data_IF_113048637639
#
_entry.id   IF_113048637639
#
_cell.length_a   1.000
_cell.length_b   1.000
_cell.length_c   1.000
_cell.angle_alpha   90.00
_cell.angle_beta   90.00
_cell.angle_gamma   90.00
#
_symmetry.space_group_name_H-M   'P 1'
#
loop_
_entity.id
_entity.type
_entity.pdbx_description
1 polymer ?
#
# COMPACT_ATOMS: atom_id res chain seq x y z
N UNK A 1 -25.66 -22.53 -14.68
CA UNK A 1 -27.21 -23.70 -15.33
C UNK A 1 -27.73 -23.00 -15.76
N UNK A 2 -28.06 -23.67 -17.09
CA UNK A 2 -29.41 -22.56 -18.37
C UNK A 2 -30.61 -22.33 -17.29
N UNK A 3 -30.33 -20.79 -16.94
CA UNK A 3 -31.86 -20.36 -16.68
C UNK A 3 -32.65 -20.02 -18.03
N UNK A 4 -34.19 -20.34 -18.38
CA UNK A 4 -34.94 -19.94 -19.09
C UNK A 4 -35.36 -18.21 -18.73
N UNK A 5 -35.22 -17.79 -19.96
CA UNK A 5 -35.58 -16.61 -19.87
C UNK A 5 -36.35 -15.70 -20.46
N UNK A 6 -37.50 -15.60 -20.34
CA UNK A 6 -38.24 -15.12 -21.46
C UNK A 6 -38.19 -13.40 -21.63
N UNK A 7 -38.56 -13.18 -22.79
CA UNK A 7 -37.87 -11.72 -22.89
C UNK A 7 -39.20 -10.43 -22.64
N UNK A 8 -39.00 -10.05 -21.64
CA UNK A 8 -40.22 -8.39 -22.16
C UNK A 8 -39.54 -7.92 -23.27
N UNK A 9 -39.98 -7.29 -24.74
CA UNK A 9 -39.97 -6.51 -25.69
C UNK A 9 -40.72 -5.19 -25.30
N UNK A 10 -39.77 -4.55 -24.24
CA UNK A 10 -40.16 -2.53 -24.25
C UNK A 10 -39.25 -1.92 -23.26
N UNK A 11 -38.49 -1.67 -22.97
CA UNK A 11 -37.46 -0.91 -21.51
C UNK A 11 -36.11 -1.61 -21.47
N UNK A 12 -35.09 -0.66 -20.81
CA UNK A 12 -34.45 -1.48 -20.64
C UNK A 12 -34.66 -2.80 -19.68
N UNK A 13 -33.80 -3.84 -20.08
CA UNK A 13 -34.46 -5.52 -20.43
C UNK A 13 -34.46 -5.61 -18.61
N UNK A 14 -35.40 -5.92 -17.98
CA UNK A 14 -35.93 -6.45 -16.18
C UNK A 14 -36.22 -7.48 -16.51
N UNK A 15 -34.87 -8.37 -16.53
CA UNK A 15 -34.77 -9.90 -15.93
C UNK A 15 -35.64 -10.03 -15.07
N UNK A 16 -37.08 -10.90 -14.73
CA UNK A 16 -37.37 -11.47 -13.52
C UNK A 16 -37.09 -12.17 -13.19
N UNK A 17 -36.42 -13.04 -12.27
CA UNK A 17 -36.35 -14.33 -11.98
C UNK A 17 -37.35 -15.04 -11.05
N UNK A 18 -38.19 -15.59 -11.93
CA UNK A 18 -39.56 -16.61 -11.45
C UNK A 18 -39.13 -17.75 -10.35
N UNK A 19 -38.28 -17.82 -10.05
CA UNK A 19 -37.90 -19.30 -9.70
C UNK A 19 -37.25 -19.01 -7.92
N UNK A 20 -37.48 -19.02 -7.01
CA UNK A 20 -37.25 -18.88 -5.54
C UNK A 20 -35.96 -19.49 -5.15
N UNK A 21 -35.16 -20.02 -5.66
CA UNK A 21 -34.04 -20.85 -5.35
C UNK A 21 -32.83 -20.59 -6.10
N UNK A 22 -33.29 -19.96 -7.37
CA UNK A 22 -32.17 -19.60 -8.71
C UNK A 22 -31.16 -18.58 -8.07
N UNK A 23 -29.82 -19.11 -7.74
CA UNK A 23 -28.99 -17.86 -7.73
C UNK A 23 -28.41 -17.46 -8.61
N UNK A 24 -28.30 -16.17 -8.81
CA UNK A 24 -27.51 -15.56 -9.93
C UNK A 24 -26.20 -15.27 -9.40
N UNK A 25 -24.94 -15.59 -9.70
CA UNK A 25 -23.95 -15.58 -9.97
C UNK A 25 -23.39 -14.54 -10.68
N UNK A 26 -22.69 -13.32 -10.66
CA UNK A 26 -22.30 -12.30 -11.15
C UNK A 26 -20.52 -12.25 -10.49
N UNK A 27 -20.24 -12.37 -11.44
CA UNK A 27 -18.57 -12.38 -11.25
C UNK A 27 -18.10 -10.85 -11.60
N UNK A 28 -17.45 -10.18 -10.87
CA UNK A 28 -17.12 -9.07 -11.41
C UNK A 28 -15.91 -8.13 -10.07
N UNK A 29 -15.07 -7.92 -10.57
CA UNK A 29 -13.90 -7.40 -9.45
C UNK A 29 -13.59 -5.96 -9.81
N UNK A 30 -13.32 -4.89 -9.05
CA UNK A 30 -13.26 -3.41 -9.31
C UNK A 30 -11.71 -3.86 -8.68
N UNK A 31 -10.75 -2.45 -8.92
CA UNK A 31 -8.94 -2.74 -8.61
C UNK A 31 -8.64 -2.90 -7.11
N UNK A 32 -8.29 -3.59 -6.52
CA UNK A 32 -8.35 -3.88 -5.24
C UNK A 32 -8.35 -5.17 -4.84
N UNK A 33 -8.65 -5.23 -3.26
CA UNK A 33 -8.68 -6.86 -2.65
C UNK A 33 -10.00 -7.40 -2.71
N UNK A 34 -11.40 -6.89 -3.21
CA UNK A 34 -12.55 -7.19 -3.63
C UNK A 34 -13.29 -7.17 -1.84
N UNK A 35 -13.09 -7.10 -0.92
CA UNK A 35 -13.39 -7.12 0.10
C UNK A 35 -13.47 -5.88 1.03
N UNK A 36 -14.04 -5.74 2.13
CA UNK A 36 -13.83 -4.14 3.16
C UNK A 36 -14.22 -3.17 2.53
N UNK A 37 -13.48 -2.28 2.71
CA UNK A 37 -13.93 -0.82 2.45
C UNK A 37 -13.84 -0.58 0.87
N UNK A 38 -14.78 -0.46 0.22
CA UNK A 38 -15.15 0.33 -0.66
C UNK A 38 -14.89 1.66 -1.09
N UNK A 39 -14.06 2.09 -1.45
CA UNK A 39 -13.68 3.29 -1.53
C UNK A 39 -14.13 4.36 -1.76
N UNK A 40 -15.13 3.89 -3.13
CA UNK A 40 -16.11 5.04 -3.66
C UNK A 40 -17.16 4.81 -2.79
N UNK A 41 -17.65 4.25 -2.30
CA UNK A 41 -18.61 4.00 -1.00
C UNK A 41 -18.27 5.19 0.23
N UNK A 42 -16.93 4.86 0.39
CA UNK A 42 -16.71 5.53 1.61
C UNK A 42 -16.83 7.21 1.19
N UNK A 43 -16.30 7.77 -0.48
CA UNK A 43 -16.66 8.85 -0.57
C UNK A 43 -17.97 9.45 -0.48
N UNK A 44 -19.08 8.39 -0.95
CA UNK A 44 -20.47 8.27 -0.95
C UNK A 44 -21.13 8.33 0.37
N UNK A 45 -20.60 8.01 1.27
CA UNK A 45 -20.66 7.66 2.94
C UNK A 45 -20.60 9.04 3.27
N UNK A 46 -19.43 9.67 3.05
CA UNK A 46 -18.88 10.86 3.61
C UNK A 46 -19.29 12.03 2.89
N UNK A 47 -20.13 12.06 1.86
CA UNK A 47 -20.87 13.20 1.16
C UNK A 47 -21.97 13.17 1.65
N UNK A 48 -22.66 12.14 2.04
CA UNK A 48 -24.12 11.79 3.11
C UNK A 48 -23.66 12.44 4.52
N UNK A 49 -22.68 13.11 4.73
CA UNK A 49 -22.47 13.59 5.81
C UNK A 49 -22.19 12.41 7.31
N UNK A 50 -22.13 10.90 6.85
CA UNK A 50 -21.66 10.23 7.98
C UNK A 50 -19.94 10.89 8.02
N UNK A 51 -19.75 9.81 9.29
CA UNK A 51 -18.11 10.23 10.20
C UNK A 51 -17.57 9.31 10.00
N UNK A 52 -16.07 9.30 10.53
CA UNK A 52 -15.18 8.18 10.41
C UNK A 52 -15.40 6.84 10.45
N UNK A 53 -16.17 7.31 11.84
CA UNK A 53 -16.80 5.88 12.61
C UNK A 53 -17.98 5.15 12.19
N UNK A 54 -18.85 6.09 11.70
CA UNK A 54 -20.25 5.30 10.64
C UNK A 54 -19.69 4.93 9.66
N UNK A 55 -18.59 5.25 8.49
CA UNK A 55 -18.02 4.71 7.46
C UNK A 55 -17.44 3.68 8.03
N UNK A 56 -15.97 3.71 8.91
CA UNK A 56 -15.73 2.37 9.39
C UNK A 56 -16.47 1.21 9.66
N UNK A 57 -17.43 1.65 10.68
CA UNK A 57 -18.72 0.47 11.23
C UNK A 57 -19.62 -0.11 10.41
N UNK A 58 -19.69 0.53 9.42
CA UNK A 58 -20.22 -0.27 8.03
C UNK A 58 -19.70 -1.34 7.22
N UNK A 59 -18.63 -0.74 6.84
CA UNK A 59 -17.65 -1.42 6.07
C UNK A 59 -16.92 -2.93 6.93
N UNK A 60 -16.84 -2.69 8.43
CA UNK A 60 -16.27 -3.83 9.28
C UNK A 60 -17.27 -3.48 10.18
N UNK A 61 -18.42 -4.46 10.12
CA UNK A 61 -19.13 -4.36 11.35
C UNK A 61 -18.79 -5.46 12.36
N UNK A 62 -19.53 -4.61 13.47
CA UNK A 62 -18.62 -5.28 14.74
C UNK A 62 -17.52 -4.89 15.36
N UNK A 63 -16.53 -3.87 14.84
CA UNK A 63 -14.97 -3.26 15.39
C UNK A 63 -15.79 -2.09 16.01
N UNK A 64 -14.45 -1.79 16.43
CA UNK A 64 -14.19 -0.38 16.83
C UNK A 64 -12.59 -0.25 16.50
N UNK A 65 -13.06 1.73 16.76
CA UNK A 65 -11.53 1.96 16.55
C UNK A 65 -10.92 2.81 17.72
N UNK A 66 -9.77 2.04 17.96
CA UNK A 66 -9.43 2.08 19.28
C UNK A 66 -7.78 2.41 19.14
N UNK A 67 -6.76 3.77 20.30
CA UNK A 67 -6.23 3.68 20.11
C UNK A 67 -5.00 2.88 20.46
N UNK A 68 -4.20 2.02 19.50
CA UNK A 68 -3.25 0.57 20.00
C UNK A 68 -2.54 1.04 19.78
N UNK A 69 -1.39 1.59 18.72
CA UNK A 69 -0.30 2.01 18.36
C UNK A 69 0.72 2.69 19.23
N UNK A 70 2.17 2.53 19.51
CA UNK A 70 2.58 3.45 20.17
C UNK A 70 3.34 4.44 19.04
N UNK A 71 3.56 5.91 19.15
CA UNK A 71 4.11 6.31 18.21
C UNK A 71 5.12 6.16 17.46
N UNK A 72 5.98 5.45 18.09
CA UNK A 72 7.82 4.93 17.54
C UNK A 72 7.35 3.41 16.36
N UNK A 73 5.96 3.03 16.23
CA UNK A 73 5.39 1.77 15.28
C UNK A 73 6.20 2.27 13.80
N UNK A 74 7.45 1.54 13.54
CA UNK A 74 7.93 1.19 12.48
C UNK A 74 7.04 0.18 11.71
N UNK A 75 7.10 0.30 9.99
CA UNK A 75 6.52 -0.68 9.09
C UNK A 75 7.93 -1.08 8.00
N UNK A 76 8.15 -1.66 7.78
CA UNK A 76 9.58 -2.66 6.74
C UNK A 76 8.63 -2.65 5.84
N UNK A 77 8.42 -1.94 4.59
CA UNK A 77 7.99 -1.98 3.08
C UNK A 77 9.27 -2.67 1.95
N UNK A 78 8.84 -3.74 1.25
CA UNK A 78 9.94 -3.85 0.41
C UNK A 78 9.72 -3.25 -0.82
N UNK A 79 10.58 -2.47 -1.42
CA UNK A 79 10.57 -1.17 -2.20
C UNK A 79 11.03 -1.80 -4.06
N UNK A 80 12.11 -2.88 -3.09
CA UNK A 80 12.29 -3.62 -5.01
C UNK A 80 13.23 -4.98 -4.14
N UNK A 81 12.97 -5.91 -4.54
CA UNK A 81 13.48 -7.34 -4.94
C UNK A 81 14.17 -7.39 -5.99
N UNK A 82 15.50 -8.91 -5.75
CA UNK A 82 16.03 -9.37 -6.68
C UNK A 82 16.89 -8.19 -7.46
N UNK A 83 17.14 -7.02 -7.02
CA UNK A 83 18.19 -6.04 -7.90
C UNK A 83 19.46 -6.85 -8.04
N UNK A 84 19.82 -7.26 -8.86
CA UNK A 84 21.06 -7.74 -10.20
C UNK A 84 21.87 -6.71 -10.16
N UNK A 85 23.33 -7.63 -9.88
CA UNK A 85 24.27 -6.24 -10.02
C UNK A 85 25.22 -6.62 -11.38
N UNK A 86 24.91 -6.52 -12.25
CA UNK A 86 25.71 -6.68 -13.31
C UNK A 86 26.98 -5.75 -13.69
N UNK A 87 27.83 -6.35 -14.31
CA UNK A 87 29.73 -5.06 -13.87
C UNK A 87 29.18 -4.13 -14.44
N UNK A 88 28.15 -3.47 -15.32
CA UNK A 88 28.10 -2.51 -16.09
C UNK A 88 27.21 -1.72 -15.18
N UNK A 89 26.17 -1.94 -14.09
CA UNK A 89 25.15 -1.63 -13.96
C UNK A 89 25.58 -0.27 -12.76
N UNK A 90 24.59 0.57 -12.23
CA UNK A 90 24.88 1.89 -11.23
C UNK A 90 23.72 1.64 -10.86
N UNK A 91 23.58 1.66 -9.98
CA UNK A 91 22.53 1.34 -8.51
C UNK A 91 23.52 2.34 -7.34
N UNK A 92 22.39 4.16 -7.78
CA UNK A 92 23.22 4.87 -6.95
C UNK A 92 22.20 5.76 -5.30
N UNK A 93 22.77 5.44 -4.11
CA UNK A 93 21.74 5.50 -2.81
C UNK A 93 22.18 7.15 -3.13
N UNK A 94 21.92 8.19 -2.95
CA UNK A 94 21.91 9.52 -2.42
C UNK A 94 21.25 9.87 -1.36
N UNK A 95 21.09 11.34 -1.23
CA UNK A 95 20.31 11.76 -0.16
C UNK A 95 20.21 13.69 -1.15
N UNK A 96 18.41 13.71 -0.33
CA UNK A 96 18.51 15.25 -0.39
C UNK A 96 17.90 15.80 1.51
N UNK A 97 18.32 17.34 0.90
CA UNK A 97 17.83 17.97 2.24
C UNK A 97 19.20 17.93 3.55
N UNK A 98 20.06 16.73 3.11
CA UNK A 98 21.04 17.09 3.90
C UNK A 98 22.02 15.82 4.45
N UNK A 99 22.63 15.59 5.47
CA UNK A 99 23.62 14.71 5.37
C UNK A 99 22.60 13.60 5.96
N UNK A 100 23.55 12.25 5.54
CA UNK A 100 23.22 10.83 5.71
C UNK A 100 23.91 9.81 6.23
N UNK A 101 23.82 8.80 7.12
CA UNK A 101 24.72 7.39 7.40
C UNK A 101 24.63 6.20 6.60
N UNK A 102 25.51 5.53 7.04
CA UNK A 102 25.62 4.26 6.35
C UNK A 102 26.60 3.31 7.43
N UNK A 103 25.59 2.46 7.92
CA UNK A 103 26.04 1.32 9.04
C UNK A 103 26.11 0.37 8.23
N UNK A 104 26.90 -0.50 8.30
CA UNK A 104 27.50 -2.19 7.71
C UNK A 104 27.69 -3.31 9.03
N UNK A 105 27.26 -4.42 9.00
CA UNK A 105 28.16 -5.92 9.67
C UNK A 105 29.70 -4.85 10.03
N UNK A 106 29.74 -4.64 11.69
CA UNK A 106 31.47 -4.37 11.55
C UNK A 106 32.19 -3.03 11.34
N UNK A 107 31.28 -2.33 10.86
CA UNK A 107 31.72 -0.72 10.88
C UNK A 107 30.96 -0.08 11.01
N UNK A 108 31.98 0.75 11.96
CA UNK A 108 30.90 2.01 12.73
C UNK A 108 29.93 3.27 11.34
N UNK A 109 28.63 3.79 12.05
CA UNK A 109 27.99 4.23 10.87
C UNK A 109 29.39 5.51 10.98
N UNK A 110 28.87 5.60 9.48
CA UNK A 110 29.71 6.83 8.74
C UNK A 110 29.03 7.97 8.05
N UNK A 111 28.69 9.42 8.93
CA UNK A 111 28.35 10.45 8.53
C UNK A 111 28.98 10.86 6.81
N UNK A 112 27.88 10.66 6.36
CA UNK A 112 27.62 11.17 4.60
C UNK A 112 27.53 12.88 3.86
N UNK A 113 28.65 13.21 3.68
CA UNK A 113 27.76 14.58 3.19
C UNK A 113 26.69 14.28 2.02
N UNK A 114 25.59 15.22 2.40
CA UNK A 114 24.47 15.47 1.45
C UNK A 114 24.72 15.23 0.19
N UNK A 115 26.28 15.66 -0.68
CA UNK A 115 26.59 15.42 -2.41
C UNK A 115 27.34 14.37 -2.30
N UNK A 116 27.59 13.00 -1.65
CA UNK A 116 27.89 11.80 -1.78
C UNK A 116 26.97 11.48 -1.99
N UNK A 117 27.57 10.03 -2.87
CA UNK A 117 26.76 8.77 -3.29
C UNK A 117 27.44 7.47 -3.26
N UNK A 118 26.36 6.82 -2.60
CA UNK A 118 26.94 5.37 -2.26
C UNK A 118 26.54 4.58 -4.03
N UNK A 119 27.11 3.69 -4.61
CA UNK A 119 27.42 2.60 -5.44
C UNK A 119 27.70 1.21 -4.57
N UNK A 120 26.51 0.52 -5.98
CA UNK A 120 26.80 -0.72 -5.83
C UNK A 120 27.62 -1.68 -6.59
N UNK A 121 28.82 -2.22 -6.41
CA UNK A 121 29.68 -2.40 -7.28
C UNK A 121 29.86 -4.13 -7.28
N UNK A 122 30.08 -4.73 -8.50
CA UNK A 122 30.29 -6.31 -8.93
C UNK A 122 31.29 -6.74 -9.29
N UNK A 123 32.86 -5.52 -9.75
CA UNK A 123 33.89 -6.04 -10.22
C UNK A 123 34.53 -6.93 -8.75
N UNK A 124 34.83 -8.20 -8.98
CA UNK A 124 35.15 -9.37 -7.99
C UNK A 124 34.34 -9.55 -7.13
N UNK A 125 33.33 -9.79 -6.39
CA UNK A 125 32.11 -9.37 -5.80
C UNK A 125 31.25 -8.56 -5.84
N UNK A 126 30.25 -8.76 -4.76
CA UNK A 126 29.26 -7.70 -4.06
C UNK A 126 29.96 -6.67 -3.30
N UNK A 127 30.41 -5.42 -3.45
CA UNK A 127 30.68 -4.29 -2.49
C UNK A 127 29.44 -3.06 -2.71
N UNK A 128 30.47 -2.40 -1.77
CA UNK A 128 29.29 -0.95 -1.67
C UNK A 128 30.51 -0.21 -1.61
N UNK A 129 30.30 0.86 -2.22
CA UNK A 129 31.16 2.67 -1.60
C UNK A 129 30.66 3.45 -1.67
N UNK A 130 31.03 4.55 -1.19
CA UNK A 130 30.73 5.88 -1.04
C UNK A 130 31.62 7.06 -1.69
N UNK A 131 31.14 7.79 -2.76
CA UNK A 131 31.81 8.93 -3.51
C UNK A 131 31.56 9.57 -2.94
N UNK A 132 32.61 11.18 -2.38
CA UNK A 132 32.35 12.27 -2.69
C UNK A 132 31.86 12.49 -4.02
N UNK A 133 31.25 14.08 -4.06
CA UNK A 133 31.15 14.66 -4.95
C UNK A 133 32.55 14.87 -5.88
N UNK A 134 33.56 14.68 -5.53
CA UNK A 134 34.73 14.81 -6.32
C UNK A 134 34.94 13.46 -7.33
N UNK A 135 34.89 12.16 -6.50
CA UNK A 135 34.81 10.98 -6.90
C UNK A 135 35.55 10.14 -5.98
N UNK A 136 36.38 11.06 -4.37
CA UNK A 136 36.97 10.65 -3.77
C UNK A 136 36.08 9.34 -3.23
N UNK A 137 36.70 8.14 -2.96
CA UNK A 137 35.71 6.50 -2.03
C UNK A 137 36.19 7.17 -0.64
N UNK A 138 35.13 7.83 -0.22
CA UNK A 138 35.14 7.98 1.64
C UNK A 138 34.96 6.96 2.40
N UNK A 139 34.34 5.68 2.23
CA UNK A 139 34.43 4.41 2.63
C UNK A 139 33.75 3.27 1.20
N UNK A 140 34.36 2.35 1.86
CA UNK A 140 33.77 0.77 0.76
C UNK A 140 34.00 -0.43 1.81
N UNK A 141 33.13 -1.50 1.46
CA UNK A 141 32.69 -2.96 2.04
C UNK A 141 31.99 -3.91 1.10
N UNK A 142 32.89 -5.28 1.67
CA UNK A 142 32.19 -6.03 1.05
C UNK A 142 30.42 -5.72 1.45
N UNK A 143 29.57 -6.76 0.52
CA UNK A 143 28.09 -6.36 0.92
C UNK A 143 27.71 -8.16 1.43
N UNK A 144 28.26 -8.34 2.60
CA UNK A 144 28.29 -9.96 2.93
C UNK A 144 26.95 -9.96 3.99
N UNK A 145 26.40 -8.48 4.19
CA UNK A 145 24.70 -8.72 4.75
C UNK A 145 24.15 -7.42 4.84
N UNK A 146 23.73 -7.23 5.69
CA UNK A 146 22.05 -6.12 5.85
C UNK A 146 23.18 -4.56 5.64
N UNK A 147 23.17 -4.09 4.88
CA UNK A 147 23.53 -2.32 4.47
C UNK A 147 22.48 -1.28 5.10
N UNK A 148 22.48 -0.61 6.12
CA UNK A 148 21.60 0.45 6.46
C UNK A 148 21.94 1.59 6.18
N UNK A 149 21.35 2.60 5.27
CA UNK A 149 21.61 3.63 4.87
C UNK A 149 20.09 4.53 5.85
N UNK A 150 20.79 5.47 6.42
CA UNK A 150 20.12 6.34 7.28
C UNK A 150 19.74 8.09 7.16
N UNK A 151 18.77 8.72 7.21
CA UNK A 151 19.05 10.09 7.13
C UNK A 151 19.47 10.48 8.57
N UNK A 152 20.35 11.44 8.44
CA UNK A 152 20.60 12.22 9.72
C UNK A 152 19.81 13.33 10.25
N UNK A 153 19.19 13.15 9.90
CA UNK A 153 17.85 14.26 10.26
C UNK A 153 16.16 13.99 9.41
N UNK A 154 15.41 14.42 10.29
CA UNK A 154 14.03 14.76 9.72
C UNK A 154 13.90 14.81 8.86
N UNK A 155 14.84 16.33 7.96
CA UNK A 155 14.85 16.99 6.74
C UNK A 155 15.09 16.27 5.74
N UNK A 156 16.46 15.13 6.33
CA UNK A 156 16.66 14.23 5.12
C UNK A 156 15.89 13.71 4.57
N UNK A 157 15.91 13.08 3.14
CA UNK A 157 15.55 12.03 2.23
C UNK A 157 16.29 11.14 1.78
N UNK A 158 16.05 9.61 1.43
CA UNK A 158 16.90 9.10 0.93
C UNK A 158 16.82 8.72 -0.25
N UNK A 159 17.03 9.03 -1.55
CA UNK A 159 16.89 8.67 -2.80
C UNK A 159 17.29 7.50 -3.68
N UNK A 160 16.53 6.40 -4.02
CA UNK A 160 16.93 5.54 -4.55
C UNK A 160 17.06 5.87 -6.30
N UNK A 161 17.92 5.43 -7.08
CA UNK A 161 18.51 6.36 -8.79
C UNK A 161 19.07 4.78 -8.71
N UNK A 162 18.05 3.84 -9.62
CA UNK A 162 18.41 2.14 -9.85
C UNK A 162 18.17 2.26 -11.86
N UNK A 163 19.35 2.96 -12.65
CA UNK A 163 19.53 2.15 -13.78
C UNK A 163 20.03 1.09 -14.48
N UNK A 164 19.29 0.40 -14.88
CA UNK A 164 20.14 -1.07 -15.17
C UNK A 164 20.79 -1.10 -16.83
N UNK A 165 21.48 -1.48 -16.84
CA UNK A 165 22.83 -1.10 -18.06
C UNK A 165 21.76 -1.77 -19.71
N UNK A 166 20.74 -2.16 -19.62
CA UNK A 166 19.38 -2.51 -20.24
C UNK A 166 18.94 -2.71 -20.42
N UNK A 167 17.54 -3.05 -21.15
CA UNK A 167 15.98 -3.33 -20.91
C UNK A 167 16.04 -4.68 -21.02
N UNK A 168 15.70 -5.39 -19.70
CA UNK A 168 15.29 -6.45 -18.86
C UNK A 168 14.33 -6.32 -18.95
N UNK A 169 13.46 -8.31 -19.63
CA UNK A 169 12.06 -8.25 -19.60
C UNK A 169 11.70 -8.65 -18.39
N UNK A 170 10.19 -7.65 -17.72
CA UNK A 170 9.95 -7.59 -16.78
C UNK A 170 10.28 -6.96 -15.29
N UNK A 171 11.44 -5.95 -15.71
CA UNK A 171 11.87 -4.76 -15.05
C UNK A 171 11.75 -3.60 -15.41
N UNK A 172 11.38 -3.00 -14.40
CA UNK A 172 11.49 -1.38 -15.03
C UNK A 172 13.05 -0.67 -15.19
N UNK A 173 12.94 -0.14 -16.53
CA UNK A 173 14.32 0.33 -17.02
C UNK A 173 14.74 1.55 -16.24
N UNK A 174 14.17 1.79 -15.63
CA UNK A 174 14.89 2.90 -14.40
C UNK A 174 13.55 3.07 -13.48
N UNK A 175 14.22 3.28 -12.18
CA UNK A 175 13.56 3.20 -10.67
C UNK A 175 14.68 4.38 -9.92
N UNK A 176 13.45 5.47 -9.78
CA UNK A 176 13.77 6.54 -9.05
C UNK A 176 12.92 7.20 -8.04
N UNK A 177 12.91 7.17 -6.96
CA UNK A 177 11.99 7.19 -5.59
C UNK A 177 13.12 8.00 -4.41
N UNK A 178 12.38 8.69 -3.51
CA UNK A 178 12.43 9.45 -2.25
C UNK A 178 11.85 9.11 -1.21
N UNK A 179 12.76 8.81 -0.31
CA UNK A 179 12.28 7.92 0.92
C UNK A 179 12.19 9.18 2.26
N UNK A 180 11.30 8.45 3.14
CA UNK A 180 11.51 8.91 4.76
C UNK A 180 12.14 7.52 5.24
N UNK A 181 12.52 8.25 6.94
CA UNK A 181 13.43 6.67 7.22
C UNK A 181 14.23 6.42 6.29
N UNK A 182 14.85 4.96 6.68
CA UNK A 182 15.58 4.19 6.91
C UNK A 182 15.84 3.46 5.20
N UNK A 183 16.73 3.25 4.57
CA UNK A 183 16.80 2.10 3.84
C UNK A 183 17.63 1.29 4.17
N UNK A 184 17.22 -0.27 4.00
CA UNK A 184 17.59 -1.30 4.43
C UNK A 184 18.23 -2.47 2.83
N UNK A 185 19.65 -2.32 2.82
CA UNK A 185 20.07 -3.54 1.38
C UNK A 185 20.09 -4.65 1.94
N UNK A 186 19.16 -5.98 1.85
CA UNK A 186 19.33 -7.01 2.14
C UNK A 186 20.12 -8.41 0.84
N UNK A 187 21.30 -8.58 0.81
CA UNK A 187 21.99 -9.37 0.39
C UNK A 187 21.47 -10.82 0.35
N UNK A 188 21.51 -11.15 -0.93
CA UNK A 188 21.08 -12.89 -0.83
C UNK A 188 21.55 -13.31 -2.20
N UNK A 189 21.82 -14.95 -1.94
CA UNK A 189 21.92 -15.85 -3.52
C UNK A 189 21.21 -15.01 -5.14
N UNK A 190 20.01 -14.59 -4.66
CA UNK A 190 19.08 -14.12 -5.67
C UNK A 190 19.45 -12.46 -6.44
N UNK A 191 19.84 -11.69 -5.19
CA UNK A 191 20.39 -10.22 -5.55
C UNK A 191 20.07 -9.78 -4.28
N UNK A 192 19.84 -8.47 -4.59
CA UNK A 192 19.49 -7.52 -3.01
C UNK A 192 17.90 -7.29 -3.24
N UNK A 193 17.16 -7.46 -1.92
CA UNK A 193 16.11 -7.06 -1.46
C UNK A 193 16.46 -5.60 -0.63
N UNK A 194 16.10 -4.76 -1.22
CA UNK A 194 15.79 -3.26 -0.61
C UNK A 194 14.91 -3.08 0.13
N UNK A 195 14.41 -2.37 1.31
CA UNK A 195 13.61 -2.24 2.03
C UNK A 195 13.49 -0.95 2.86
N UNK A 196 12.45 -0.19 2.74
CA UNK A 196 12.23 1.43 3.63
C UNK A 196 11.73 0.95 4.79
N UNK A 197 12.38 1.00 5.78
CA UNK A 197 11.97 0.99 7.10
C UNK A 197 11.79 2.76 7.60
N UNK A 198 10.38 2.86 8.04
CA UNK A 198 10.22 4.40 8.30
C UNK A 198 8.86 4.31 9.99
N UNK A 199 8.32 5.08 10.37
CA UNK A 199 7.44 5.13 11.05
C UNK A 199 6.39 5.42 10.33
N UNK A 200 5.11 4.29 11.15
CA UNK A 200 3.95 3.95 10.01
C UNK A 200 3.35 5.12 9.38
N UNK A 201 3.11 6.47 10.34
CA UNK A 201 2.52 7.51 9.92
C UNK A 201 3.25 8.08 8.83
N UNK A 202 4.42 7.94 8.48
CA UNK A 202 5.45 8.61 7.60
C UNK A 202 4.99 7.33 6.29
N UNK A 203 4.64 6.53 6.35
CA UNK A 203 4.56 5.27 5.58
C UNK A 203 3.37 5.47 4.95
N UNK A 204 2.47 5.73 5.28
CA UNK A 204 0.55 6.04 4.98
C UNK A 204 0.51 7.58 4.18
N UNK A 205 2.06 8.46 4.86
CA UNK A 205 1.67 9.80 4.01
C UNK A 205 2.43 9.69 2.09
N UNK A 206 2.71 8.39 1.75
CA UNK A 206 2.88 7.71 0.80
C UNK A 206 2.56 6.44 0.08
N UNK A 207 0.96 6.23 0.88
CA UNK A 207 0.14 5.23 0.53
C UNK A 207 -1.45 5.86 0.42
N UNK A 208 -2.11 6.47 1.19
CA UNK A 208 -3.32 7.14 1.56
C UNK A 208 -3.50 7.73 -0.22
N UNK A 209 -2.67 8.74 0.07
CA UNK A 209 -2.82 9.59 -1.63
C UNK A 209 -2.56 9.10 -2.84
N UNK A 210 -1.81 7.66 -2.62
CA UNK A 210 -1.28 6.95 -4.09
C UNK A 210 -3.41 5.61 -3.89
N UNK A 211 -3.55 5.66 -3.07
CA UNK A 211 -4.78 4.69 -3.38
C UNK A 211 -6.18 5.48 -3.32
N UNK A 212 -6.00 6.67 -2.36
CA UNK A 212 -7.25 7.26 -2.08
C UNK A 212 -7.46 8.96 -2.75
N UNK A 213 -7.67 9.38 -4.19
CA UNK A 213 -7.50 11.06 -3.98
C UNK A 213 -7.72 11.62 -3.05
N UNK A 214 -6.76 12.84 -3.22
CA UNK A 214 -6.66 13.85 -2.15
C UNK A 214 -7.65 14.60 -1.72
N UNK A 215 -8.78 14.98 -3.02
CA UNK A 215 -9.42 15.92 -2.92
C UNK A 215 -10.58 15.09 -2.12
N UNK A 216 -10.90 14.12 -2.14
CA UNK A 216 -11.89 13.37 -1.49
C UNK A 216 -12.11 14.26 0.27
N UNK A 217 -13.68 13.95 0.55
CA UNK A 217 -13.86 13.97 2.00
C UNK A 217 -13.20 13.72 3.01
N UNK A 218 -13.03 14.52 4.06
CA UNK A 218 -11.82 14.20 4.96
C UNK A 218 -12.16 12.73 5.75
N UNK A 219 -13.67 12.77 5.90
CA UNK A 219 -14.09 11.32 6.60
C UNK A 219 -13.56 9.92 6.00
N UNK A 220 -13.93 10.41 4.65
CA UNK A 220 -13.36 8.78 3.57
C UNK A 220 -11.66 8.73 4.03
N UNK A 221 -10.97 9.70 3.99
CA UNK A 221 -9.22 9.92 3.81
C UNK A 221 -9.27 9.62 4.85
N UNK A 222 -10.09 9.82 6.10
CA UNK A 222 -9.12 9.45 8.08
C UNK A 222 -10.06 7.43 7.35
N UNK A 223 -11.67 7.28 6.87
CA UNK A 223 -11.54 5.58 6.86
C UNK A 223 -10.15 5.23 6.27
N UNK A 224 -10.15 5.40 4.66
CA UNK A 224 -8.97 5.27 4.35
C UNK A 224 -7.93 4.80 5.38
N UNK A 225 -7.16 6.21 5.69
CA UNK A 225 -6.03 5.95 6.59
C UNK A 225 -6.27 4.64 7.92
N UNK A 226 -7.19 4.34 8.23
CA UNK A 226 -7.36 3.74 9.29
C UNK A 226 -7.43 2.06 8.55
N UNK A 227 -8.21 1.85 7.60
CA UNK A 227 -8.25 0.91 6.80
C UNK A 227 -6.77 0.60 6.67
N UNK A 228 -6.17 1.22 6.08
CA UNK A 228 -4.28 1.05 5.35
C UNK A 228 -3.64 0.75 6.35
N UNK A 229 -3.55 1.78 7.85
CA UNK A 229 -2.95 1.24 9.16
C UNK A 229 -2.90 0.16 9.31
N UNK A 230 -4.04 -0.26 10.05
CA UNK A 230 -4.63 -1.63 10.54
C UNK A 230 -4.26 -2.66 9.37
N UNK A 231 -4.21 -2.50 8.22
CA UNK A 231 -3.48 -3.49 6.74
C UNK A 231 -2.38 -4.02 7.30
N UNK A 232 -1.04 -2.75 7.47
CA UNK A 232 -0.28 -2.37 7.88
C UNK A 232 0.60 -3.15 8.85
N UNK A 233 -0.45 -2.61 10.01
CA UNK A 233 0.03 -3.51 11.93
C UNK A 233 -0.72 -5.02 11.37
N UNK A 234 -1.07 -5.23 10.93
CA UNK A 234 -1.67 -6.55 11.26
C UNK A 234 -0.87 -7.37 10.05
N UNK A 235 -0.19 -6.91 9.01
CA UNK A 235 0.64 -7.87 8.13
C UNK A 235 1.87 -7.63 8.64
N UNK A 236 2.41 -6.67 9.88
CA UNK A 236 3.86 -6.92 10.11
C UNK A 236 3.60 -7.91 11.75
N UNK A 237 2.34 -7.90 12.04
CA UNK A 237 2.42 -8.87 13.02
C UNK A 237 2.45 -10.26 12.94
N UNK A 238 1.46 -10.47 11.48
CA UNK A 238 1.77 -11.78 10.94
C UNK A 238 2.89 -11.90 10.16
N UNK A 239 3.79 -11.47 9.61
CA UNK A 239 5.03 -11.43 8.78
C UNK A 239 6.25 -11.17 9.84
N UNK A 240 5.97 -11.53 11.00
CA UNK A 240 6.91 -10.59 11.95
C UNK A 240 8.59 -11.76 11.84
N UNK A 241 8.70 -12.65 11.61
CA UNK A 241 9.44 -13.04 11.22
C UNK A 241 10.21 -13.31 9.71
N UNK A 242 9.57 -12.49 9.20
CA UNK A 242 10.33 -11.75 7.55
C UNK A 242 11.11 -10.69 7.46
N UNK A 243 11.62 -10.42 6.56
CA UNK A 243 12.70 -9.41 6.08
C UNK A 243 11.95 -8.12 5.85
N UNK A 244 10.61 -8.03 5.71
CA UNK A 244 10.07 -6.81 5.68
C UNK A 244 8.21 -7.23 5.37
N UNK A 245 7.71 -6.41 5.94
CA UNK A 245 5.89 -6.65 6.49
C UNK A 245 4.95 -6.32 5.19
N UNK A 246 5.10 -5.66 4.50
CA UNK A 246 4.37 -5.42 3.18
C UNK A 246 5.26 -5.28 1.86
N UNK A 247 4.71 -5.12 1.00
CA UNK A 247 5.45 -4.73 -0.26
C UNK A 247 5.07 -3.68 -1.42
N UNK A 248 5.19 -2.77 -1.79
CA UNK A 248 5.22 -1.27 -2.29
C UNK A 248 4.26 -1.54 -3.41
N UNK A 249 3.47 -2.62 -3.94
CA UNK A 249 2.58 -3.09 -5.11
C UNK A 249 0.90 -3.41 -4.89
N UNK A 250 0.30 -3.94 -5.68
CA UNK A 250 -1.34 -4.47 -5.42
C UNK A 250 -1.64 -5.35 -4.90
N UNK A 251 -0.43 -6.35 -4.29
CA UNK A 251 -0.24 -7.20 -3.73
C UNK A 251 -0.57 -7.18 -2.13
N UNK A 252 0.39 -5.93 -1.63
CA UNK A 252 -0.48 -5.20 -0.28
C UNK A 252 -0.88 -4.05 -0.46
N UNK A 253 -0.11 -2.82 -0.75
CA UNK A 253 -0.70 -1.49 -0.66
C UNK A 253 0.23 -0.43 -1.88
N UNK A 254 -0.25 0.05 -2.63
CA UNK A 254 0.55 1.26 -3.45
C UNK A 254 1.18 1.94 -2.60
N UNK A 255 2.62 2.20 -2.76
CA UNK A 255 3.61 2.96 -2.01
C UNK A 255 4.46 4.09 -2.91
N UNK A 256 4.41 5.32 -3.02
CA UNK A 256 5.41 6.23 -3.77
C UNK A 256 5.73 6.89 -2.82
N UNK A 257 6.22 6.66 -1.75
CA UNK A 257 7.37 7.45 -1.21
C UNK A 257 6.90 8.30 -0.68
N UNK A 258 7.98 9.82 -0.55
CA UNK A 258 8.01 11.20 -0.21
C UNK A 258 6.89 12.18 -1.09
N UNK A 259 7.29 11.45 -2.54
CA UNK A 259 6.76 12.48 -3.58
C UNK A 259 5.06 12.53 -3.69
N UNK A 260 4.38 11.49 -3.01
CA UNK A 260 3.12 10.83 -2.73
C UNK A 260 2.54 12.06 -1.98
N UNK A 261 3.10 12.48 -1.30
CA UNK A 261 2.39 13.23 0.12
C UNK A 261 1.72 14.48 -0.63
N UNK A 262 0.47 14.30 -0.04
CA UNK A 262 -0.41 15.98 -0.21
C UNK A 262 -0.55 16.03 1.59
N UNK A 263 -1.47 17.77 1.65
CA UNK A 263 -1.49 18.24 2.94
C UNK A 263 -3.33 17.97 3.16
N UNK A 264 -3.89 17.68 2.35
CA UNK A 264 -5.11 17.07 2.87
C UNK A 264 -4.99 15.35 3.64
N UNK A 265 -4.40 14.55 2.79
CA UNK A 265 -4.65 13.10 3.38
C UNK A 265 -3.48 13.27 5.09
N UNK A 266 -2.58 14.19 4.74
CA UNK A 266 -1.27 13.99 5.68
C UNK A 266 -2.13 14.42 7.11
N UNK A 267 -3.36 15.55 6.94
CA UNK A 267 -4.47 15.89 8.38
C UNK A 267 -5.08 14.54 7.98
N UNK A 268 -5.60 13.59 7.46
CA UNK A 268 -6.50 12.71 7.85
C UNK A 268 -5.41 11.55 8.62
N UNK A 269 -4.38 11.58 7.97
CA UNK A 269 -3.30 10.73 9.06
C UNK A 269 -3.08 10.89 10.33
N UNK A 270 -2.58 12.28 10.66
CA UNK A 270 -2.58 12.77 11.67
C UNK A 270 -3.54 13.27 12.63
N UNK A 271 -4.82 13.01 11.78
CA UNK A 271 -6.09 12.81 13.25
C UNK A 271 -7.18 11.71 13.68
N UNK A 272 -5.94 10.54 12.84
CA UNK A 272 -5.95 9.40 13.27
C UNK A 272 -4.50 8.88 13.82
N UNK A 273 -3.94 9.47 14.15
CA UNK A 273 -2.52 9.02 15.01
C UNK A 273 -2.72 8.18 15.74
N UNK A 274 -1.96 6.74 15.56
CA UNK A 274 -1.93 5.54 16.66
C UNK A 274 -3.27 4.91 16.94
N UNK A 275 -4.30 5.31 15.77
CA UNK A 275 -5.58 4.58 15.65
C UNK A 275 -5.61 3.08 14.89
N UNK A 276 -6.27 2.46 15.14
CA UNK A 276 -6.43 1.08 14.71
C UNK A 276 -7.91 0.83 14.52
N UNK A 277 -8.38 -0.11 13.65
CA UNK A 277 -9.67 -0.99 13.68
C UNK A 277 -9.46 -1.98 14.60
N UNK A 278 -9.83 -2.28 15.35
CA UNK A 278 -9.89 -3.42 16.46
C UNK A 278 -11.16 -4.54 16.36
N UNK A 279 -11.28 -6.00 15.79
CA UNK A 279 -12.11 -6.43 16.44
C UNK A 279 -11.34 -7.10 17.76
N UNK A 280 -12.55 -7.37 18.95
CA UNK A 280 -12.39 -8.22 20.07
C UNK A 280 -11.25 -7.58 20.98
N UNK A 281 -10.32 -6.38 20.94
CA UNK A 281 -9.38 -5.91 21.35
C UNK A 281 -8.10 -6.49 20.61
N UNK A 282 -8.29 -7.34 19.35
CA UNK A 282 -7.53 -7.31 18.51
C UNK A 282 -7.29 -6.56 17.42
N UNK A 283 -5.89 -6.24 16.43
CA UNK A 283 -6.02 -5.68 15.44
C UNK A 283 -6.59 -6.36 14.05
N UNK A 284 -7.80 -5.72 13.75
CA UNK A 284 -8.06 -6.30 12.64
C UNK A 284 -7.60 -6.53 11.36
N UNK A 285 -8.34 -7.66 10.82
CA UNK A 285 -7.77 -7.90 9.41
C UNK A 285 -8.65 -7.09 8.14
N UNK A 286 -8.06 -5.83 7.67
CA UNK A 286 -8.84 -4.88 6.73
C UNK A 286 -7.91 -4.69 5.68
N UNK A 287 -9.10 -4.45 4.73
CA UNK A 287 -8.71 -4.96 3.47
C UNK A 287 -10.11 -3.52 2.61
N UNK A 288 -9.33 -3.34 1.40
CA UNK A 288 -9.77 -2.22 0.72
C UNK A 288 -9.79 -2.24 -1.13
N UNK A 289 -10.87 -1.63 -1.69
CA UNK A 289 -11.12 -1.94 -3.21
C UNK A 289 -11.73 -0.47 -3.72
N UNK A 290 -11.76 -0.52 -5.01
CA UNK A 290 -12.10 0.70 -5.59
C UNK A 290 -13.81 0.99 -5.66
N UNK A 291 -14.64 -0.26 -6.32
CA UNK A 291 -15.86 0.14 -6.14
C UNK A 291 -16.51 -1.27 -6.14
N UNK A 292 -17.78 -1.16 -5.15
CA UNK A 292 -18.51 -2.14 -4.65
C UNK A 292 -19.91 -2.08 -5.56
N UNK A 293 -21.20 -1.32 -5.95
CA UNK A 293 -22.00 -1.64 -7.11
C UNK A 293 -22.90 -1.67 -6.35
N UNK A 294 -22.78 -1.09 -4.73
CA UNK A 294 -23.76 -1.47 -3.75
C UNK A 294 -24.13 -2.38 -2.89
N UNK A 295 -22.64 -3.29 -3.27
CA UNK A 295 -22.73 -4.39 -1.91
C UNK A 295 -21.21 -4.58 -2.16
N UNK A 296 -21.01 -4.38 -0.89
CA UNK A 296 -19.60 -5.32 -0.45
C UNK A 296 -19.62 -6.77 -0.52
N UNK A 297 -18.70 -7.76 -0.50
CA UNK A 297 -18.68 -9.35 -0.25
C UNK A 297 -18.05 -9.71 1.12
N UNK A 298 -18.39 -10.92 1.25
CA UNK A 298 -17.88 -11.91 1.98
C UNK A 298 -16.49 -12.17 1.79
N UNK A 299 -15.28 -12.21 2.92
CA UNK A 299 -14.19 -12.90 2.40
C UNK A 299 -14.04 -14.18 1.92
N UNK A 300 -14.98 -15.16 2.46
CA UNK A 300 -14.74 -16.16 1.93
C UNK A 300 -15.05 -16.60 0.19
N UNK A 301 -16.17 -15.94 0.27
CA UNK A 301 -16.25 -15.85 -1.05
C UNK A 301 -15.19 -15.20 -2.39
N UNK A 302 -14.57 -14.49 -2.13
CA UNK A 302 -13.02 -14.01 -2.28
C UNK A 302 -11.94 -14.74 -2.28
N UNK A 303 -11.68 -15.45 -1.08
CA UNK A 303 -10.65 -15.99 -0.96
C UNK A 303 -10.41 -17.05 -0.07
N UNK A 304 -11.65 -17.82 -0.02
CA UNK A 304 -12.36 -19.11 0.45
C UNK A 304 -11.88 -18.60 2.37
N UNK A 305 -11.35 -20.16 2.97
CA UNK A 305 -10.70 -20.03 4.16
C UNK A 305 -12.19 -19.64 5.35
N UNK A 306 -11.52 -19.35 6.35
CA UNK A 306 -12.79 -18.95 7.55
C UNK A 306 -13.21 -17.89 7.76
N UNK A 307 -14.70 -17.66 7.62
CA UNK A 307 -15.81 -16.37 7.63
C UNK A 307 -15.35 -15.69 8.94
N UNK A 308 -14.58 -14.50 8.50
CA UNK A 308 -14.15 -13.03 9.71
C UNK A 308 -15.91 -12.27 9.74
N UNK A 309 -16.02 -12.15 11.08
CA UNK A 309 -17.42 -11.73 11.52
C UNK A 309 -17.59 -9.86 10.81
N UNK A 310 -16.46 -9.49 10.67
CA UNK A 310 -16.56 -7.90 10.27
C UNK A 310 -15.90 -7.59 8.72
N UNK A 311 -15.65 -9.22 8.13
CA UNK A 311 -15.62 -8.78 6.56
C UNK A 311 -16.41 -9.47 5.69
N UNK A 312 -17.69 -9.12 6.05
CA UNK A 312 -19.16 -9.58 5.32
C UNK A 312 -19.63 -8.70 4.29
N UNK A 313 -20.57 -8.95 2.93
CA UNK A 313 -20.84 -8.47 2.24
C UNK A 313 -22.36 -7.59 2.95
N UNK A 314 -21.98 -6.38 2.85
CA UNK A 314 -23.19 -5.36 3.21
C UNK A 314 -23.87 -4.73 2.12
N UNK A 315 -25.30 -4.07 1.96
CA UNK A 315 -25.82 -3.11 1.19
C UNK A 315 -25.02 -2.20 1.60
N UNK A 316 -24.65 -1.58 0.93
CA UNK A 316 -23.63 -0.34 0.26
C UNK A 316 -24.88 0.65 -0.14
N UNK A 317 -25.79 0.95 0.33
CA UNK A 317 -27.05 2.04 -0.61
C UNK A 317 -27.21 2.77 0.82
N UNK A 318 -27.91 4.31 0.00
CA UNK A 318 -28.82 5.30 1.30
C UNK A 318 -29.90 4.79 1.54
N UNK A 319 -30.63 5.70 2.43
CA UNK A 319 -32.11 5.30 2.92
C UNK A 319 -32.89 5.15 1.39
N UNK A 320 -32.66 5.92 0.35
CA UNK A 320 -33.39 5.92 -1.12
C UNK A 320 -33.46 4.34 -1.83
N UNK A 321 -32.49 3.49 -1.08
CA UNK A 321 -31.49 2.74 -1.82
C UNK A 321 -30.80 2.92 -3.02
N UNK A 322 -30.53 4.21 -3.33
CA UNK A 322 -29.41 4.18 -4.07
C UNK A 322 -27.75 3.99 -3.46
N UNK A 323 -26.82 3.46 -4.68
CA UNK A 323 -25.41 2.77 -4.23
C UNK A 323 -24.27 4.26 -3.61
N UNK A 324 -24.02 3.93 -2.57
CA UNK A 324 -23.02 5.30 -2.30
C UNK A 324 -21.40 5.21 -3.24
N UNK A 325 -21.49 4.37 -4.15
CA UNK A 325 -20.46 4.35 -5.14
C UNK A 325 -21.35 5.06 -6.98
N UNK A 326 -22.38 5.14 -6.64
CA UNK A 326 -22.77 5.54 -8.07
C UNK A 326 -22.08 6.27 -8.77
N UNK A 327 -21.63 7.40 -8.22
CA UNK A 327 -20.64 8.18 -8.79
C UNK A 327 -19.09 7.69 -9.40
N UNK A 328 -19.00 6.41 -8.91
CA UNK A 328 -17.50 5.87 -9.87
C UNK A 328 -17.39 5.63 -11.30
N UNK A 329 -16.30 5.88 -11.84
CA UNK A 329 -16.24 5.23 -13.43
C UNK A 329 -16.56 3.64 -13.12
N UNK A 330 -17.41 3.35 -13.90
CA UNK A 330 -17.70 1.90 -13.84
C UNK A 330 -18.68 1.61 -13.12
N UNK A 331 -19.44 1.76 -12.10
CA UNK A 331 -20.41 1.69 -10.84
C UNK A 331 -21.63 0.94 -11.83
N UNK A 332 -21.61 0.98 -13.42
CA UNK A 332 -22.91 0.28 -14.21
C UNK A 332 -22.37 -0.55 -15.46
N UNK A 333 -22.65 -1.39 -14.89
CA UNK A 333 -22.54 -2.59 -16.20
C UNK A 333 -23.85 -2.93 -16.79
N UNK A 334 -23.76 -3.02 -18.29
CA UNK A 334 -24.76 -3.15 -19.21
C UNK A 334 -24.14 -4.75 -20.04
N UNK A 335 -25.05 -5.39 -19.86
CA UNK A 335 -25.10 -6.77 -20.98
C UNK A 335 -25.06 -6.75 -22.19
N UNK A 336 -24.25 -6.91 -22.99
CA UNK A 336 -23.77 -6.31 -24.10
C UNK A 336 -23.91 -8.28 -25.40
N UNK A 337 -24.56 -8.56 -26.17
CA UNK A 337 -24.34 -9.46 -27.06
C UNK A 337 -22.84 -9.46 -27.74
N UNK A 338 -22.34 -10.42 -27.76
CA UNK A 338 -21.05 -10.67 -28.68
C UNK A 338 -21.30 -11.36 -29.64
#
# INVERSE_FOLDING_TARGET
MFADVSQSTTGPNVYAFTDSEAALSLDGHAFGHGVGLCQWGARGRALAGQNVSQIVGAYFPGTSIQKMLAPETTIRVLVHSNLDMTADETSHISAMGGAWQVAAPGIQPLTVPADAKLELANPGGRRWQVKGRDGAVLAWGPLSGPLVIRPASLETRIVLDYRPSGNVPGRANTYFDTYRGEIILYPSTQGIDTVNRLPIDDYLRGVVPSEMPASWPDAALQAQTLSARTYAVFRAQTRAKQTWDVDDSTWDQVYHGWWAEHPSTNRAIDATAGQLISSGGQVAQTYYFATCDGWTENNENVWGGTPLPYLRGIRDVDASGKPFDEGAPGATWSTGSF
#
